data_IF_096313126253
#
_entry.id   IF_096313126253
#
_cell.length_a   1.000
_cell.length_b   1.000
_cell.length_c   1.000
_cell.angle_alpha   90.00
_cell.angle_beta   90.00
_cell.angle_gamma   90.00
#
_symmetry.space_group_name_H-M   'P 1'
#
loop_
_entity.id
_entity.type
_entity.pdbx_description
1 polymer ?
#
# COMPACT_ATOMS: atom_id res chain seq x y z
N UNK A 1 0.09 3.94 5.40
CA UNK A 1 0.04 3.71 7.00
C UNK A 1 -1.19 3.14 7.14
N UNK A 2 -1.38 2.14 8.06
CA UNK A 2 -2.57 1.41 8.54
C UNK A 2 -2.52 2.86 10.04
N UNK A 3 -3.49 3.20 10.00
CA UNK A 3 -4.08 3.97 11.21
C UNK A 3 -4.92 3.38 11.93
N UNK A 4 -3.92 3.50 13.93
CA UNK A 4 -4.54 2.89 14.65
C UNK A 4 -4.90 3.89 15.50
N UNK A 5 -6.00 3.84 16.07
CA UNK A 5 -6.84 4.53 17.04
C UNK A 5 -6.56 4.27 18.12
N UNK A 6 -5.76 4.26 19.20
CA UNK A 6 -5.73 3.96 20.69
C UNK A 6 -6.43 4.99 21.63
N UNK A 7 -7.35 4.45 22.21
CA UNK A 7 -8.14 4.50 23.28
C UNK A 7 -7.72 4.05 24.53
N UNK A 8 -7.52 4.73 26.05
CA UNK A 8 -6.71 4.65 27.18
C UNK A 8 -7.63 4.88 28.48
N UNK A 9 -7.85 3.88 29.11
CA UNK A 9 -8.16 4.21 30.55
C UNK A 9 -7.43 3.76 31.58
N UNK A 10 -6.97 4.17 32.03
CA UNK A 10 -6.20 3.51 33.71
C UNK A 10 -7.18 3.45 34.64
N UNK A 11 -7.08 3.00 35.88
CA UNK A 11 -8.03 2.98 36.83
C UNK A 11 -7.59 2.68 38.19
N UNK A 12 -7.70 3.39 39.41
CA UNK A 12 -7.54 2.95 40.84
C UNK A 12 -8.88 3.38 41.65
N UNK A 13 -9.47 2.41 41.48
CA UNK A 13 -10.26 2.24 42.64
C UNK A 13 -11.80 3.79 41.94
N UNK A 14 -11.68 4.11 40.92
CA UNK A 14 -12.97 5.15 40.46
C UNK A 14 -12.97 4.35 39.08
N UNK A 15 -14.31 3.95 38.29
CA UNK A 15 -14.89 3.77 37.19
C UNK A 15 -14.24 5.16 35.88
N UNK A 16 -13.78 4.31 35.24
CA UNK A 16 -13.33 5.55 34.14
C UNK A 16 -14.13 5.38 32.82
N UNK A 17 -15.08 6.08 32.71
CA UNK A 17 -15.80 5.95 31.51
C UNK A 17 -15.32 7.19 30.17
N UNK A 18 -14.99 5.97 29.31
CA UNK A 18 -14.56 6.95 28.39
C UNK A 18 -16.33 7.40 27.37
N UNK A 19 -16.01 8.60 27.13
CA UNK A 19 -17.43 9.22 26.48
C UNK A 19 -17.53 8.83 25.26
N UNK A 20 -17.74 9.16 23.97
CA UNK A 20 -18.27 8.47 22.72
C UNK A 20 -16.81 8.41 21.77
N UNK A 21 -16.28 7.90 21.58
CA UNK A 21 -15.13 7.49 20.92
C UNK A 21 -14.75 7.55 19.61
N UNK A 22 -14.35 8.21 18.83
CA UNK A 22 -14.61 8.43 17.25
C UNK A 22 -13.55 7.87 16.47
N UNK A 23 -13.49 7.05 15.45
CA UNK A 23 -12.50 6.56 14.77
C UNK A 23 -13.18 6.46 13.42
N UNK A 24 -12.18 5.98 12.26
CA UNK A 24 -12.18 6.13 11.02
C UNK A 24 -12.41 4.18 10.53
N UNK A 25 -13.46 4.36 9.84
CA UNK A 25 -13.91 2.83 9.13
C UNK A 25 -12.63 2.37 8.18
N UNK A 26 -12.55 0.96 8.43
CA UNK A 26 -11.40 0.42 7.64
C UNK A 26 -10.36 0.35 8.57
N UNK A 27 -10.09 1.07 9.44
CA UNK A 27 -8.84 1.18 10.01
C UNK A 27 -8.98 -0.01 11.28
N UNK A 28 -7.90 0.05 12.31
CA UNK A 28 -7.88 -0.37 13.50
C UNK A 28 -8.18 0.44 14.72
N UNK A 29 -9.05 -0.50 15.41
CA UNK A 29 -9.16 0.65 16.38
C UNK A 29 -8.67 -0.48 18.23
N UNK A 30 -8.11 0.22 19.07
CA UNK A 30 -7.36 -0.61 20.33
C UNK A 30 -8.10 0.15 21.50
N UNK A 31 -9.03 -0.80 22.21
CA UNK A 31 -9.31 -0.30 23.72
C UNK A 31 -8.52 -0.89 24.39
N UNK A 32 -7.84 -0.31 25.23
CA UNK A 32 -6.80 -0.83 26.37
C UNK A 32 -7.37 -0.25 27.89
N UNK A 33 -7.36 -1.26 28.50
CA UNK A 33 -7.70 -1.22 30.20
C UNK A 33 -6.25 -1.04 30.47
N UNK A 34 -5.51 -0.55 31.94
CA UNK A 34 -4.95 -0.75 32.42
C UNK A 34 -5.12 -0.46 34.14
N UNK A 35 -4.56 -1.78 34.67
CA UNK A 35 -4.57 -1.64 36.02
C UNK A 35 -3.17 -1.19 36.96
N UNK A 36 -3.73 -0.38 37.75
CA UNK A 36 -2.93 0.13 38.30
C UNK A 36 -2.42 -0.02 39.61
N UNK A 37 -3.26 -0.58 40.37
CA UNK A 37 -3.39 -1.41 41.28
C UNK A 37 -2.22 -2.25 42.49
N UNK A 38 -2.18 -2.36 43.47
CA UNK A 38 -1.35 -3.67 43.61
C UNK A 38 -1.63 -4.90 44.70
N UNK A 39 -3.31 -4.71 44.70
CA UNK A 39 -3.81 -5.60 45.47
C UNK A 39 -4.32 -6.52 44.83
N UNK A 40 -3.88 -7.48 43.26
CA UNK A 40 -3.88 -8.42 42.44
C UNK A 40 -5.67 -8.20 41.86
N UNK A 41 -6.27 -7.01 41.93
CA UNK A 41 -7.66 -6.97 41.46
C UNK A 41 -7.17 -7.12 39.63
N UNK A 42 -6.21 -7.02 39.15
CA UNK A 42 -5.86 -6.85 37.77
C UNK A 42 -6.07 -7.96 37.03
N UNK A 43 -6.76 -8.94 37.66
CA UNK A 43 -6.41 -10.23 36.54
C UNK A 43 -7.50 -10.50 35.07
N UNK A 44 -7.43 -9.56 34.39
CA UNK A 44 -8.24 -9.42 33.16
C UNK A 44 -9.10 -11.06 32.92
N UNK A 45 -9.89 -10.61 32.45
CA UNK A 45 -11.02 -12.41 32.16
C UNK A 45 -11.34 -12.31 30.40
N UNK A 46 -12.22 -11.57 29.90
CA UNK A 46 -13.05 -11.25 28.96
C UNK A 46 -13.68 -9.98 28.29
N UNK A 47 -13.93 -9.61 27.59
CA UNK A 47 -14.34 -8.75 27.11
C UNK A 47 -15.54 -8.54 26.37
N UNK A 48 -16.18 -8.28 26.66
CA UNK A 48 -18.05 -7.85 26.47
C UNK A 48 -18.17 -6.95 25.44
N UNK A 49 -19.25 -6.76 24.70
CA UNK A 49 -20.16 -5.71 23.59
C UNK A 49 -21.23 -5.55 24.11
N UNK A 50 -22.00 -4.53 24.95
CA UNK A 50 -23.78 -4.73 24.91
C UNK A 50 -24.02 -5.95 26.37
N UNK A 51 -22.76 -6.55 27.22
CA UNK A 51 -23.21 -7.94 27.69
C UNK A 51 -22.93 -9.02 26.64
N UNK A 52 -22.64 -8.79 25.56
CA UNK A 52 -22.22 -10.60 24.87
C UNK A 52 -20.45 -10.29 24.46
N UNK A 53 -20.26 -11.92 25.39
CA UNK A 53 -19.20 -11.99 25.37
C UNK A 53 -17.84 -11.77 23.84
N UNK A 54 -17.40 -11.15 23.17
CA UNK A 54 -16.59 -10.73 22.07
C UNK A 54 -15.94 -12.61 21.61
N UNK A 55 -15.63 -12.82 22.22
CA UNK A 55 -15.37 -14.29 21.59
C UNK A 55 -16.56 -15.05 21.06
N UNK A 56 -17.61 -14.86 21.16
CA UNK A 56 -18.80 -15.68 20.78
C UNK A 56 -19.16 -14.65 19.22
N UNK A 57 -18.41 -14.00 19.35
CA UNK A 57 -18.40 -14.04 17.40
C UNK A 57 -17.55 -14.46 16.02
N UNK A 58 -17.22 -13.67 15.06
CA UNK A 58 -16.68 -13.68 13.92
C UNK A 58 -15.38 -14.05 14.20
N UNK A 59 -14.53 -15.36 14.28
CA UNK A 59 -13.66 -15.52 14.65
C UNK A 59 -12.70 -14.97 13.72
N UNK A 60 -11.60 -13.87 14.29
CA UNK A 60 -10.96 -13.24 13.69
C UNK A 60 -10.91 -11.72 13.57
N UNK A 61 -12.68 -10.92 14.00
CA UNK A 61 -12.63 -9.53 13.38
C UNK A 61 -11.75 -9.53 14.80
N UNK A 62 -11.73 -9.26 15.79
CA UNK A 62 -11.58 -8.97 17.04
C UNK A 62 -10.13 -9.84 17.63
N UNK A 63 -9.30 -9.14 18.36
CA UNK A 63 -7.88 -9.62 18.93
C UNK A 63 -7.72 -9.12 20.72
N UNK A 64 -8.13 -10.18 21.05
CA UNK A 64 -7.59 -9.83 22.32
C UNK A 64 -5.91 -9.44 23.35
N UNK A 65 -5.35 -9.21 23.84
CA UNK A 65 -4.16 -9.42 24.04
C UNK A 65 -4.32 -9.04 25.79
N UNK A 66 -4.22 -9.79 26.51
CA UNK A 66 -3.85 -10.11 27.92
C UNK A 66 -2.67 -10.11 28.53
N UNK A 67 -2.38 -9.39 29.91
CA UNK A 67 -1.15 -9.41 30.64
C UNK A 67 -1.61 -9.29 32.12
N UNK A 68 -0.71 -9.35 33.09
CA UNK A 68 -1.02 -9.24 34.35
C UNK A 68 -1.61 -7.93 34.81
N UNK A 69 -1.72 -6.79 34.11
CA UNK A 69 -1.62 -5.40 34.66
C UNK A 69 -2.56 -4.73 33.25
N UNK A 70 -2.67 -4.97 32.60
CA UNK A 70 -3.37 -4.63 31.14
C UNK A 70 -4.13 -5.52 30.30
N UNK A 71 -5.33 -4.85 29.58
CA UNK A 71 -6.02 -5.82 28.52
C UNK A 71 -6.37 -4.86 27.31
N UNK A 72 -5.98 -5.54 26.48
CA UNK A 72 -6.32 -4.54 25.18
C UNK A 72 -6.49 -5.51 24.31
N UNK A 73 -8.34 -4.43 23.97
CA UNK A 73 -9.16 -5.44 22.50
C UNK A 73 -8.69 -4.74 21.61
N UNK A 74 -8.54 -5.23 20.38
CA UNK A 74 -8.13 -4.37 19.23
C UNK A 74 -9.17 -5.20 18.22
N UNK A 75 -9.86 -4.12 17.90
CA UNK A 75 -10.78 -4.00 16.45
C UNK A 75 -9.70 -4.22 15.50
N UNK A 76 -9.69 -5.39 14.54
CA UNK A 76 -8.90 -5.62 13.27
C UNK A 76 -8.82 -4.46 12.35
N UNK A 77 -10.35 -4.08 11.97
CA UNK A 77 -10.99 -3.75 10.60
C UNK A 77 -12.55 -2.88 10.85
N UNK A 78 -12.47 -2.28 11.70
CA UNK A 78 -13.85 -1.49 12.45
C UNK A 78 -14.26 -1.18 11.28
N UNK A 79 -15.85 -1.49 11.32
CA UNK A 79 -17.16 -1.36 10.46
C UNK A 79 -17.86 -0.70 10.83
N UNK A 80 -19.42 -0.34 10.31
CA UNK A 80 -20.14 -0.18 10.26
C UNK A 80 -21.34 -0.74 11.35
N UNK A 81 -21.37 -1.87 11.58
CA UNK A 81 -21.66 -2.56 12.89
C UNK A 81 -21.13 -2.62 13.60
N UNK A 82 -20.24 -2.41 13.82
CA UNK A 82 -19.31 -1.98 15.26
C UNK A 82 -19.72 -1.03 15.92
N UNK A 83 -20.82 0.11 15.07
CA UNK A 83 -20.90 1.38 15.87
C UNK A 83 -22.47 1.55 16.43
N UNK A 84 -22.78 0.19 15.97
CA UNK A 84 -23.95 -0.49 16.72
C UNK A 84 -24.05 -0.78 18.14
N UNK A 85 -22.63 -0.53 18.86
CA UNK A 85 -22.62 -1.02 20.09
C UNK A 85 -22.11 0.53 21.09
N UNK A 86 -23.08 -0.15 21.95
CA UNK A 86 -23.37 1.63 23.09
C UNK A 86 -22.18 1.44 23.99
N UNK A 87 -21.48 0.15 24.66
CA UNK A 87 -20.66 0.01 25.22
C UNK A 87 -19.59 -1.22 24.75
N UNK A 88 -18.52 -0.85 25.58
CA UNK A 88 -17.63 -1.98 25.99
C UNK A 88 -16.75 -2.50 26.82
N UNK A 89 -16.77 -3.12 27.61
CA UNK A 89 -16.12 -3.13 29.17
C UNK A 89 -15.05 -4.79 28.81
N UNK A 90 -14.56 -5.28 29.77
CA UNK A 90 -13.52 -5.92 30.09
C UNK A 90 -13.92 -6.77 31.71
N UNK A 91 -14.37 -7.94 31.60
CA UNK A 91 -14.70 -8.19 33.00
C UNK A 91 -13.04 -8.69 33.70
N UNK A 92 -12.89 -8.60 34.71
CA UNK A 92 -12.30 -8.75 36.10
C UNK A 92 -12.33 -9.74 37.09
N UNK A 93 -11.16 -10.77 37.16
CA UNK A 93 -11.35 -11.13 38.35
C UNK A 93 -10.98 -10.56 39.51
N UNK A 94 -12.02 -10.15 40.80
CA UNK A 94 -11.65 -10.28 41.96
C UNK A 94 -12.13 -11.06 43.02
N UNK A 95 -10.99 -11.20 44.05
CA UNK A 95 -10.80 -11.93 45.00
C UNK A 95 -11.51 -13.30 44.72
N UNK A 96 -11.39 -13.80 43.41
CA UNK A 96 -12.59 -15.06 43.21
C UNK A 96 -13.57 -15.24 42.49
N UNK A 97 -13.84 -13.92 42.63
CA UNK A 97 -15.51 -13.18 42.10
C UNK A 97 -14.87 -12.58 40.34
N UNK A 98 -15.79 -13.23 39.60
CA UNK A 98 -16.09 -12.73 38.05
C UNK A 98 -16.99 -10.81 37.97
N UNK A 99 -16.06 -9.98 38.33
CA UNK A 99 -16.54 -8.83 38.22
C UNK A 99 -16.49 -7.66 37.02
N UNK A 100 -17.44 -6.97 36.66
CA UNK A 100 -16.95 -5.86 35.74
C UNK A 100 -16.14 -5.14 35.81
N UNK A 101 -14.79 -4.88 35.15
CA UNK A 101 -14.05 -3.73 35.57
C UNK A 101 -14.48 -2.59 35.60
N UNK A 102 -13.61 -1.53 35.77
CA UNK A 102 -14.02 -0.07 36.06
C UNK A 102 -13.27 0.38 34.68
N UNK A 103 -12.71 0.03 33.95
CA UNK A 103 -12.56 0.31 32.42
C UNK A 103 -13.90 0.03 31.60
N UNK A 104 -14.96 1.14 31.69
CA UNK A 104 -16.11 1.19 30.41
C UNK A 104 -15.75 2.07 29.42
N UNK A 105 -15.85 1.66 27.92
CA UNK A 105 -15.33 2.43 26.64
C UNK A 105 -16.90 2.80 26.29
N UNK A 106 -17.21 3.92 26.45
CA UNK A 106 -18.62 4.34 25.10
C UNK A 106 -18.81 3.85 24.14
N UNK A 107 -19.78 4.33 23.22
CA UNK A 107 -19.99 3.81 21.60
C UNK A 107 -18.54 4.38 20.90
N UNK A 108 -18.28 4.13 19.80
CA UNK A 108 -17.58 4.06 18.61
C UNK A 108 -18.53 4.44 17.71
N UNK A 109 -18.60 6.17 17.37
CA UNK A 109 -18.36 6.52 16.14
C UNK A 109 -17.96 6.51 14.71
N UNK A 110 -18.53 6.22 13.83
CA UNK A 110 -17.67 6.48 12.63
C UNK A 110 -17.31 7.63 12.59
N UNK A 111 -16.10 8.12 11.89
CA UNK A 111 -15.79 9.10 11.39
C UNK A 111 -15.98 9.37 9.76
N UNK A 112 -16.94 10.28 9.10
CA UNK A 112 -16.83 10.03 7.88
C UNK A 112 -15.56 10.40 7.16
N UNK A 113 -15.31 9.05 6.31
CA UNK A 113 -14.11 9.12 5.53
C UNK A 113 -14.17 9.10 4.46
N UNK A 114 -13.40 9.80 3.23
CA UNK A 114 -13.56 9.29 1.70
C UNK A 114 -12.50 8.33 1.24
N UNK A 115 -13.38 7.41 0.22
CA UNK A 115 -12.82 6.44 -0.21
C UNK A 115 -13.44 7.11 -1.56
N UNK A 116 -12.20 6.85 -2.05
CA UNK A 116 -12.15 7.37 -3.69
C UNK A 116 -11.80 5.87 -4.63
N UNK A 117 -12.18 5.10 -5.04
CA UNK A 117 -12.65 4.27 -5.99
C UNK A 117 -12.30 4.29 -7.60
N UNK A 118 -11.33 4.05 -7.33
CA UNK A 118 -11.15 3.83 -9.48
C UNK A 118 -11.70 2.63 -9.68
N UNK A 119 -11.95 3.03 -11.01
CA UNK A 119 -12.59 1.93 -12.18
C UNK A 119 -12.00 2.35 -12.82
N UNK A 120 -11.38 1.58 -13.94
CA UNK A 120 -11.56 1.37 -15.53
C UNK A 120 -11.81 0.07 -15.99
N UNK A 121 -12.58 -0.14 -17.34
CA UNK A 121 -13.15 -0.55 -18.09
C UNK A 121 -11.71 -1.75 -18.14
N UNK A 122 -12.18 -2.93 -17.84
CA UNK A 122 -11.34 -4.45 -17.58
C UNK A 122 -10.63 -4.21 -16.17
N UNK A 123 -11.28 -4.52 -15.11
CA UNK A 123 -11.15 -4.87 -13.46
C UNK A 123 -10.09 -4.95 -12.95
N UNK A 124 -9.32 -3.30 -12.98
CA UNK A 124 -8.55 -3.34 -11.64
C UNK A 124 -9.23 -1.89 -11.01
N UNK A 125 -9.78 -2.44 -9.87
CA UNK A 125 -10.03 -2.03 -8.73
C UNK A 125 -8.73 -1.64 -8.03
N UNK A 126 -8.62 0.02 -8.39
CA UNK A 126 -7.78 1.14 -7.58
C UNK A 126 -8.15 1.21 -6.81
N UNK A 127 -8.01 0.59 -5.28
CA UNK A 127 -8.20 0.71 -3.83
C UNK A 127 -7.72 1.83 -3.41
N UNK A 128 -8.16 3.21 -3.30
CA UNK A 128 -7.27 4.36 -3.16
C UNK A 128 -6.83 3.92 -1.57
N UNK A 129 -5.81 3.85 -1.05
CA UNK A 129 -4.97 4.16 -0.03
C UNK A 129 -4.82 5.40 0.28
N UNK A 130 -6.10 6.43 0.90
CA UNK A 130 -6.03 7.52 1.91
C UNK A 130 -5.41 8.63 0.57
N UNK A 131 -5.97 9.13 -0.54
CA UNK A 131 -5.84 10.73 -0.35
C UNK A 131 -5.01 10.97 -1.76
N UNK A 132 -4.51 9.91 -2.55
CA UNK A 132 -3.44 9.84 -3.55
C UNK A 132 -3.91 8.88 -4.54
N UNK A 133 -4.08 9.32 -5.94
CA UNK A 133 -4.17 8.12 -6.92
C UNK A 133 -3.36 8.84 -7.67
N UNK A 134 -2.77 7.67 -8.75
CA UNK A 134 -1.81 7.90 -9.93
C UNK A 134 -2.18 7.25 -11.08
N UNK A 135 -2.18 8.03 -11.89
CA UNK A 135 -2.19 7.67 -13.55
C UNK A 135 -1.02 8.26 -14.69
N UNK A 136 -1.07 7.04 -15.57
CA UNK A 136 -0.53 7.34 -16.64
C UNK A 136 -1.32 8.37 -17.52
N UNK A 137 -0.45 9.42 -18.33
CA UNK A 137 -1.36 10.09 -19.25
C UNK A 137 -1.88 9.42 -20.44
N UNK A 138 -3.25 10.02 -20.68
CA UNK A 138 -3.79 9.75 -21.92
C UNK A 138 -5.07 8.26 -21.67
N UNK A 139 -4.83 8.36 -20.03
CA UNK A 139 -5.56 7.22 -19.62
C UNK A 139 -6.44 8.19 -18.95
N UNK A 140 -7.60 7.05 -19.05
CA UNK A 140 -9.47 7.75 -17.89
C UNK A 140 -9.15 7.51 -16.35
N UNK A 141 -9.43 8.46 -16.34
CA UNK A 141 -9.45 8.44 -14.29
C UNK A 141 -11.21 8.94 -13.95
N UNK A 142 -12.08 8.12 -13.11
CA UNK A 142 -12.64 8.30 -12.44
C UNK A 142 -12.60 8.41 -11.02
N UNK A 143 -12.85 9.70 -10.06
CA UNK A 143 -12.82 10.45 -9.08
C UNK A 143 -14.26 10.01 -8.32
N UNK A 144 -14.27 9.43 -7.46
CA UNK A 144 -15.60 9.24 -6.66
C UNK A 144 -15.49 9.67 -5.32
N UNK A 145 -16.42 10.67 -5.12
CA UNK A 145 -16.95 10.89 -3.62
C UNK A 145 -17.84 10.16 -2.60
N UNK A 146 -16.88 8.67 -2.06
CA UNK A 146 -17.96 7.78 -1.04
C UNK A 146 -17.95 8.30 0.09
N UNK A 147 -18.65 8.79 0.64
CA UNK A 147 -18.54 8.70 2.46
C UNK A 147 -18.96 7.63 3.08
N UNK A 148 -18.31 6.99 3.88
CA UNK A 148 -19.09 5.71 5.03
C UNK A 148 -18.53 6.36 6.35
N UNK A 149 -19.49 6.36 7.25
CA UNK A 149 -20.88 5.86 6.98
C UNK A 149 -21.65 7.02 6.31
N UNK A 150 -22.69 6.74 5.12
CA UNK A 150 -23.55 7.68 4.77
C UNK A 150 -23.93 8.64 5.68
N UNK A 151 -23.99 9.84 5.48
CA UNK A 151 -24.95 11.18 6.65
C UNK A 151 -26.57 10.90 6.71
N UNK A 152 -27.33 10.64 7.24
CA UNK A 152 -28.76 10.87 7.46
C UNK A 152 -29.41 11.61 5.91
N UNK A 153 -28.45 12.70 5.76
CA UNK A 153 -29.15 13.56 4.32
C UNK A 153 -28.28 13.56 3.69
N UNK A 154 -28.21 12.86 3.24
CA UNK A 154 -27.11 11.94 1.56
C UNK A 154 -27.63 12.88 0.53
N UNK A 155 -27.42 13.64 0.30
CA UNK A 155 -27.62 13.92 -1.56
C UNK A 155 -26.72 14.14 -2.30
N UNK A 156 -26.41 12.89 -3.42
CA UNK A 156 -25.38 13.07 -4.55
C UNK A 156 -25.06 14.53 -4.86
N UNK A 157 -26.31 15.03 -5.29
CA UNK A 157 -26.28 16.33 -5.99
C UNK A 157 -25.80 17.57 -5.65
N UNK A 158 -26.00 17.55 -3.95
CA UNK A 158 -25.68 18.91 -3.31
C UNK A 158 -24.22 18.34 -3.51
N UNK A 159 -22.76 17.40 -3.61
CA UNK A 159 -21.48 17.37 -3.83
C UNK A 159 -21.10 18.30 -4.80
N UNK A 160 -20.06 19.23 -3.77
CA UNK A 160 -19.54 20.54 -4.35
C UNK A 160 -17.96 19.82 -4.68
N UNK A 161 -17.70 19.90 -6.25
CA UNK A 161 -15.98 19.48 -6.36
C UNK A 161 -15.55 20.35 -6.88
N UNK A 162 -14.37 20.64 -6.38
CA UNK A 162 -13.35 22.05 -6.59
C UNK A 162 -11.55 21.73 -7.15
N UNK A 163 -10.93 22.30 -7.63
CA UNK A 163 -9.55 22.12 -7.90
C UNK A 163 -8.85 23.23 -7.24
N UNK A 164 -7.35 22.49 -7.04
CA UNK A 164 -6.32 23.16 -6.43
C UNK A 164 -5.11 23.05 -7.13
N UNK A 165 -4.34 23.26 -7.42
CA UNK A 165 -3.09 22.96 -7.32
C UNK A 165 -2.20 22.95 -6.62
N UNK A 166 -2.18 23.06 -5.42
CA UNK A 166 -1.03 23.78 -4.57
C UNK A 166 -1.52 22.93 -3.08
N UNK A 167 -3.25 22.90 -3.20
CA UNK A 167 -3.89 22.55 -1.91
C UNK A 167 -4.15 23.91 -1.24
N UNK A 168 -3.92 24.87 -1.47
CA UNK A 168 -4.35 26.16 -0.96
C UNK A 168 -5.46 27.06 -1.58
N UNK A 169 -5.63 27.25 -2.29
CA UNK A 169 -6.52 27.97 -3.58
C UNK A 169 -7.39 27.05 -4.58
N UNK A 170 -8.55 26.58 -3.88
CA UNK A 170 -9.36 25.57 -4.61
C UNK A 170 -10.47 26.73 -5.51
N UNK A 171 -10.75 26.30 -6.84
CA UNK A 171 -11.38 26.87 -7.73
C UNK A 171 -12.39 25.82 -8.57
N UNK A 172 -13.03 26.54 -10.23
CA UNK A 172 -13.54 25.36 -10.73
C UNK A 172 -13.00 24.76 -10.75
N UNK A 173 -13.68 23.48 -11.40
CA UNK A 173 -12.57 22.16 -12.13
C UNK A 173 -12.53 22.80 -13.42
N UNK A 174 -11.18 21.99 -13.75
CA UNK A 174 -10.68 22.43 -15.06
C UNK A 174 -11.56 22.67 -16.67
N UNK A 175 -12.10 22.70 -17.31
CA UNK A 175 -13.23 22.13 -18.52
C UNK A 175 -13.50 20.72 -18.95
N UNK A 176 -12.05 20.03 -18.88
CA UNK A 176 -11.98 19.09 -19.50
C UNK A 176 -12.19 17.91 -18.26
N UNK A 177 -13.04 18.34 -17.30
CA UNK A 177 -13.41 17.25 -16.35
C UNK A 177 -15.06 17.61 -16.35
N UNK A 178 -15.76 16.06 -16.48
CA UNK A 178 -16.88 16.16 -16.61
C UNK A 178 -17.30 15.78 -14.76
N UNK A 179 -18.46 16.38 -14.47
CA UNK A 179 -19.07 15.81 -12.86
C UNK A 179 -20.61 15.48 -13.64
N UNK A 180 -20.72 14.23 -12.53
CA UNK A 180 -22.24 13.38 -12.78
C UNK A 180 -22.32 12.73 -11.04
N UNK A 181 -23.18 13.60 -10.37
CA UNK A 181 -23.55 12.91 -9.02
C UNK A 181 -22.55 13.03 -8.61
N UNK A 182 -21.95 12.04 -7.64
CA UNK A 182 -21.07 11.91 -7.16
C UNK A 182 -19.35 11.62 -7.65
N UNK A 183 -19.47 11.45 -8.39
CA UNK A 183 -18.29 11.01 -9.45
C UNK A 183 -17.89 12.28 -10.20
N UNK A 184 -16.55 12.48 -10.88
CA UNK A 184 -15.90 13.23 -12.03
C UNK A 184 -15.12 12.21 -12.30
N UNK A 185 -15.34 12.82 -13.95
CA UNK A 185 -14.42 11.86 -14.88
C UNK A 185 -13.31 12.59 -15.83
N UNK A 186 -12.63 12.14 -16.00
CA UNK A 186 -11.56 12.50 -17.30
C UNK A 186 -11.40 11.18 -18.42
N UNK A 187 -11.49 11.64 -19.52
CA UNK A 187 -11.19 10.40 -20.31
C UNK A 187 -10.00 10.42 -20.88
N UNK A 188 -9.18 10.95 -21.23
CA UNK A 188 -8.17 11.66 -21.50
C UNK A 188 -6.86 12.56 -20.60
N UNK A 189 -6.00 11.66 -19.53
CA UNK A 189 -6.14 13.01 -18.40
C UNK A 189 -4.69 13.16 -19.09
N UNK A 190 -3.92 14.71 -18.68
CA UNK A 190 -3.22 14.89 -19.19
C UNK A 190 -2.09 16.01 -17.96
N UNK A 191 -0.96 16.30 -17.95
CA UNK A 191 -0.07 16.69 -17.01
C UNK A 191 -0.39 17.89 -16.14
N UNK A 192 -1.38 18.74 -16.94
CA UNK A 192 -1.68 19.50 -15.91
C UNK A 192 -2.97 19.57 -15.30
N UNK A 193 -3.54 17.99 -15.30
CA UNK A 193 -4.61 17.89 -14.40
C UNK A 193 -4.25 17.54 -12.82
N UNK A 194 -2.83 17.46 -13.16
CA UNK A 194 -2.10 17.06 -11.85
C UNK A 194 -2.05 17.88 -10.55
N UNK A 195 -3.25 17.62 -9.62
CA UNK A 195 -3.46 18.77 -8.28
C UNK A 195 -4.35 18.03 -7.51
N UNK A 196 -4.99 18.37 -6.61
CA UNK A 196 -5.78 18.10 -5.63
C UNK A 196 -6.95 18.74 -5.82
N UNK A 197 -7.83 17.59 -5.83
CA UNK A 197 -9.47 17.77 -6.31
C UNK A 197 -10.19 17.55 -4.68
N UNK A 198 -11.16 18.59 -4.54
CA UNK A 198 -11.94 18.27 -3.33
C UNK A 198 -13.27 18.10 -3.64
N UNK A 199 -13.92 17.26 -2.50
CA UNK A 199 -15.09 16.79 -2.41
C UNK A 199 -15.56 17.63 -1.04
N UNK A 200 -17.03 18.23 -1.23
CA UNK A 200 -17.70 19.02 -0.08
C UNK A 200 -18.90 18.66 -0.23
N UNK A 201 -19.73 18.26 1.13
CA UNK A 201 -21.03 17.70 1.12
C UNK A 201 -21.13 17.76 2.86
N UNK A 202 -22.12 18.74 3.11
CA UNK A 202 -22.74 18.59 4.27
C UNK A 202 -21.69 19.50 5.29
N UNK A 203 -20.68 20.41 4.57
CA UNK A 203 -19.20 20.99 5.09
C UNK A 203 -18.63 20.20 5.10
N UNK A 204 -18.87 19.03 5.45
CA UNK A 204 -17.02 18.16 5.50
C UNK A 204 -16.50 17.59 4.16
N UNK A 205 -15.24 18.02 3.82
CA UNK A 205 -14.83 18.44 2.80
C UNK A 205 -13.32 17.12 2.77
N UNK A 206 -13.07 16.78 1.31
CA UNK A 206 -12.32 15.31 1.13
C UNK A 206 -11.19 15.91 0.38
N UNK A 207 -10.03 15.83 0.78
CA UNK A 207 -9.28 16.22 -0.83
C UNK A 207 -8.51 14.69 -1.19
N UNK A 208 -8.49 15.22 -2.47
CA UNK A 208 -7.72 13.35 -3.11
C UNK A 208 -6.72 14.03 -4.20
N UNK A 209 -5.55 13.95 -4.06
CA UNK A 209 -4.60 14.35 -5.05
C UNK A 209 -4.10 13.40 -6.34
N UNK A 210 -4.52 14.03 -7.54
CA UNK A 210 -4.54 13.43 -8.61
C UNK A 210 -2.64 13.32 -9.28
N UNK A 211 -1.73 12.30 -9.51
CA UNK A 211 -0.70 12.53 -9.78
C UNK A 211 -0.89 11.24 -11.53
N UNK A 212 -0.30 12.06 -12.62
CA UNK A 212 -0.42 12.07 -13.41
C UNK A 212 0.89 11.78 -14.13
N UNK A 213 1.51 10.97 -14.44
CA UNK A 213 3.17 10.32 -14.68
C UNK A 213 2.94 10.33 -16.43
N UNK A 214 4.22 10.80 -16.70
CA UNK A 214 4.17 11.03 -18.11
C UNK A 214 4.14 9.74 -19.12
N UNK A 215 3.64 9.70 -20.49
CA UNK A 215 3.85 8.50 -20.75
C UNK A 215 5.08 7.91 -20.89
N UNK A 216 5.81 8.41 -21.21
CA UNK A 216 7.36 8.34 -21.60
C UNK A 216 8.08 8.18 -20.43
N UNK A 217 7.73 7.91 -18.93
CA UNK A 217 8.05 7.69 -17.74
C UNK A 217 9.10 6.50 -17.46
N UNK A 218 8.08 5.64 -18.25
CA UNK A 218 8.56 3.82 -18.24
C UNK A 218 9.67 3.32 -19.02
N UNK A 219 9.85 4.78 -19.82
CA UNK A 219 11.09 4.60 -20.87
C UNK A 219 12.70 5.34 -20.33
N UNK A 220 12.62 6.07 -19.55
CA UNK A 220 14.22 6.34 -18.99
C UNK A 220 14.66 5.26 -18.40
N UNK A 221 14.08 4.51 -16.99
CA UNK A 221 15.31 3.02 -16.70
C UNK A 221 15.74 2.02 -18.11
N UNK A 222 14.77 1.93 -19.37
CA UNK A 222 15.76 1.40 -20.47
C UNK A 222 16.46 2.30 -21.24
N UNK A 223 16.41 3.42 -21.17
CA UNK A 223 17.54 4.23 -21.88
C UNK A 223 18.51 4.56 -21.03
N UNK A 224 18.30 4.19 -19.39
CA UNK A 224 19.56 4.27 -18.78
C UNK A 224 20.49 2.44 -18.79
N UNK A 225 19.82 1.60 -18.61
CA UNK A 225 20.22 0.33 -19.00
C UNK A 225 20.88 0.31 -20.62
N UNK A 226 20.29 0.63 -21.58
CA UNK A 226 21.07 0.85 -22.45
C UNK A 226 22.05 1.55 -22.82
N UNK A 227 22.53 2.80 -22.08
CA UNK A 227 22.81 3.59 -22.08
C UNK A 227 24.41 3.25 -20.96
N UNK A 228 24.31 2.24 -20.04
CA UNK A 228 24.87 1.42 -19.36
C UNK A 228 25.57 0.11 -19.74
N UNK A 229 25.28 -0.73 -20.93
CA UNK A 229 25.61 -1.29 -21.74
C UNK A 229 26.56 -0.55 -22.81
N UNK A 230 26.16 0.50 -23.74
CA UNK A 230 27.15 1.14 -24.33
C UNK A 230 28.50 1.59 -24.07
N UNK A 231 28.70 1.82 -22.72
CA UNK A 231 29.71 2.10 -21.81
C UNK A 231 30.55 1.26 -21.93
N UNK A 232 30.00 0.14 -21.16
CA UNK A 232 30.84 -1.17 -20.97
C UNK A 232 31.61 -2.10 -22.00
N UNK A 233 30.60 -1.77 -23.55
CA UNK A 233 31.14 -2.19 -24.63
C UNK A 233 32.19 -1.33 -25.11
N UNK A 234 32.32 -0.39 -25.14
CA UNK A 234 33.56 1.02 -25.33
C UNK A 234 34.32 0.47 -24.28
N UNK A 235 34.27 0.16 -23.05
CA UNK A 235 35.67 0.02 -22.19
C UNK A 235 36.65 -1.30 -22.99
N UNK A 236 35.20 -2.46 -22.95
CA UNK A 236 36.19 -3.71 -23.35
C UNK A 236 36.47 -3.41 -24.91
N UNK A 237 35.84 -2.56 -25.63
CA UNK A 237 36.54 -2.29 -27.02
C UNK A 237 38.26 -1.95 -27.04
N UNK A 238 38.24 -0.61 -26.30
CA UNK A 238 39.17 -0.10 -25.72
C UNK A 238 40.72 -1.00 -24.87
N UNK A 239 40.10 -1.66 -23.98
CA UNK A 239 40.78 -2.77 -23.19
C UNK A 239 41.52 -4.00 -24.42
N UNK A 240 40.86 -4.03 -24.99
CA UNK A 240 41.27 -5.47 -26.26
C UNK A 240 42.05 -4.56 -26.96
N UNK A 241 41.53 -3.14 -27.76
CA UNK A 241 43.03 -2.72 -28.82
C UNK A 241 44.08 -2.51 -27.97
N UNK A 242 44.43 -1.87 -27.29
CA UNK A 242 45.38 -1.79 -25.66
C UNK A 242 45.79 -2.99 -25.63
N UNK A 243 45.56 -4.27 -25.50
CA UNK A 243 46.20 -5.98 -25.17
C UNK A 243 46.65 -6.11 -26.43
N UNK A 244 46.10 -5.42 -27.30
CA UNK A 244 46.45 -6.55 -28.68
C UNK A 244 47.52 -5.14 -29.67
N UNK A 245 47.62 -4.34 -28.84
CA UNK A 245 49.02 -2.85 -29.20
C UNK A 245 49.78 -3.41 -28.54
N UNK A 246 49.86 -4.15 -27.11
CA UNK A 246 50.79 -4.26 -26.32
C UNK A 246 51.29 -5.59 -26.59
N UNK A 247 50.50 -6.46 -27.40
CA UNK A 247 51.69 -8.02 -27.34
C UNK A 247 51.57 -7.65 -29.07
N UNK A 248 51.85 -6.38 -29.80
CA UNK A 248 52.66 -6.41 -30.74
C UNK A 248 54.00 -6.05 -30.59
N UNK A 249 54.22 -5.15 -29.41
CA UNK A 249 55.50 -4.46 -29.12
C UNK A 249 56.47 -5.52 -28.61
N UNK A 250 56.42 -7.07 -28.85
CA UNK A 250 57.10 -7.71 -27.76
C UNK A 250 57.29 -9.31 -28.72
N UNK A 251 57.49 -9.51 -29.76
CA UNK A 251 58.05 -10.01 -31.12
C UNK A 251 58.71 -8.98 -32.19
N UNK A 252 59.43 -8.24 -32.00
CA UNK A 252 60.67 -8.34 -33.07
C UNK A 252 61.57 -9.31 -31.89
N UNK A 253 62.58 -9.99 -32.96
CA UNK A 253 63.93 -10.88 -32.54
C UNK A 253 63.57 -12.34 -32.43
N UNK A 254 63.07 -12.90 -33.39
CA UNK A 254 64.20 -14.02 -33.95
C UNK A 254 63.71 -14.16 -35.42
N UNK A 255 64.14 -14.21 -36.05
CA UNK A 255 64.67 -14.78 -37.59
C UNK A 255 65.14 -16.16 -37.47
N UNK A 256 64.91 -17.31 -37.60
CA UNK A 256 65.02 -18.29 -38.83
C UNK A 256 64.21 -19.11 -39.77
N UNK A 257 64.47 -19.73 -40.86
CA UNK A 257 64.10 -20.05 -41.88
C UNK A 257 62.94 -20.82 -42.09
N UNK A 258 62.35 -20.76 -43.01
CA UNK A 258 62.58 -21.86 -44.59
C UNK A 258 61.26 -21.58 -45.32
N UNK A 259 61.13 -20.68 -46.33
CA UNK A 259 60.33 -21.14 -47.20
C UNK A 259 59.93 -22.59 -47.97
N UNK A 260 58.49 -22.67 -47.81
CA UNK A 260 58.22 -23.53 -49.29
C UNK A 260 56.67 -23.58 -49.83
N UNK A 261 56.63 -22.66 -50.84
CA UNK A 261 55.03 -22.51 -51.88
C UNK A 261 55.05 -23.82 -52.22
N UNK A 262 53.81 -23.49 -53.30
CA UNK A 262 52.53 -23.15 -53.37
C UNK A 262 51.46 -24.37 -53.56
N UNK A 263 50.42 -23.97 -52.98
CA UNK A 263 48.95 -24.45 -54.46
C UNK A 263 48.42 -25.84 -54.33
N UNK A 264 46.81 -26.45 -53.75
CA UNK A 264 45.77 -26.48 -54.68
C UNK A 264 44.83 -26.91 -54.17
N UNK A 265 43.63 -26.23 -54.06
CA UNK A 265 42.26 -26.46 -53.37
C UNK A 265 41.90 -27.64 -54.20
N UNK A 266 41.03 -29.17 -53.66
CA UNK A 266 40.12 -29.91 -54.25
C UNK A 266 40.03 -30.73 -53.11
N UNK A 267 38.40 -30.54 -52.42
CA UNK A 267 37.26 -31.66 -52.36
C UNK A 267 37.88 -32.93 -52.54
N UNK A 268 36.79 -34.43 -51.17
CA UNK A 268 36.24 -34.97 -51.81
C UNK A 268 35.91 -35.79 -50.17
N UNK A 269 34.56 -35.07 -50.02
CA UNK A 269 33.92 -36.36 -48.75
C UNK A 269 33.80 -37.89 -49.48
N UNK A 270 33.65 -39.03 -48.84
CA UNK A 270 32.47 -39.14 -47.89
C UNK A 270 32.82 -40.26 -46.54
N UNK A 271 31.15 -39.85 -45.76
CA UNK A 271 30.76 -41.04 -44.73
C UNK A 271 31.62 -42.09 -44.20
N UNK A 272 32.03 -42.23 -43.23
CA UNK A 272 31.33 -43.49 -42.98
C UNK A 272 31.29 -43.70 -41.47
N UNK A 273 30.66 -44.57 -41.15
CA UNK A 273 29.77 -44.55 -39.82
C UNK A 273 30.27 -45.58 -38.31
N UNK A 274 29.78 -45.27 -37.08
CA UNK A 274 29.47 -46.20 -36.32
C UNK A 274 30.57 -46.48 -35.05
N UNK A 275 30.26 -45.68 -33.99
CA UNK A 275 30.58 -46.49 -32.67
C UNK A 275 31.59 -47.45 -32.41
N UNK A 276 32.02 -47.04 -30.92
CA UNK A 276 31.81 -47.52 -30.02
C UNK A 276 32.38 -46.79 -27.91
N UNK A 277 32.20 -47.17 -27.71
CA UNK A 277 31.24 -47.69 -26.16
C UNK A 277 33.21 -46.97 -24.94
N UNK A 278 32.76 -46.26 -24.08
CA UNK A 278 32.58 -46.12 -22.76
C UNK A 278 33.04 -47.29 -22.36
N UNK A 279 34.44 -46.64 -21.46
CA UNK A 279 34.35 -47.15 -19.54
C UNK A 279 35.40 -46.00 -19.16
N UNK A 280 35.16 -45.00 -17.99
CA UNK A 280 34.49 -45.61 -16.69
C UNK A 280 35.94 -45.63 -15.46
N UNK A 281 35.70 -44.76 -14.79
CA UNK A 281 36.51 -44.91 -13.33
C UNK A 281 36.94 -43.58 -12.79
N UNK A 282 37.12 -43.20 -11.53
CA UNK A 282 36.37 -44.03 -10.07
C UNK A 282 36.27 -42.73 -9.55
#
# INVERSE_FOLDING_TARGET
SSIIFIVHAQYIGKPQTTNEIKAVLKHSVELKCEYTGEDGNGQFLEWYKDGVAVSTEKAGHYAVTTTEKESTLTIKIFVVNDTAVEFWQVKTNKLGYEEPSECRFGKISAIPSPQSIETNRANEKIESRQGSIRRSEDKAVVLKCIIEPKPDNYDENEIVWEYSKDEESYSTLPPSVTKEGDKISIEHVKKFHNGFYRCTINNVTFPVLLRVKDRLAALWPFIGIVSVVIVLVIIILIFEKRQKSNKKSSTDDDDQDQANDPLVRATTNPSDNDTKKRAVNA
#
